data_IF_130540019537
#
_entry.id   IF_130540019537
#
_cell.length_a   1.000
_cell.length_b   1.000
_cell.length_c   1.000
_cell.angle_alpha   90.00
_cell.angle_beta   90.00
_cell.angle_gamma   90.00
#
_symmetry.space_group_name_H-M   'P 1'
#
loop_
_entity.id
_entity.type
_entity.pdbx_description
1 polymer ?
#
# COMPACT_ATOMS: atom_id res chain seq x y z
N UNK A 1 -19.29 10.48 16.83
CA UNK A 1 -18.16 9.48 16.46
C UNK A 1 -17.36 10.60 15.39
N UNK A 2 -17.73 11.12 14.56
CA UNK A 2 -16.84 11.69 13.22
C UNK A 2 -15.99 12.67 13.47
N UNK A 3 -16.31 13.26 14.97
CA UNK A 3 -15.79 14.53 14.92
C UNK A 3 -13.98 14.08 16.18
N UNK A 4 -14.13 12.95 16.61
CA UNK A 4 -12.91 12.54 17.40
C UNK A 4 -11.92 11.85 16.73
N UNK A 5 -12.22 11.21 15.78
CA UNK A 5 -10.73 10.84 14.95
C UNK A 5 -10.01 11.60 14.33
N UNK A 6 -10.53 12.91 13.59
CA UNK A 6 -10.40 13.79 12.84
C UNK A 6 -8.35 14.00 13.58
N UNK A 7 -8.40 14.32 14.89
CA UNK A 7 -7.27 14.85 15.59
C UNK A 7 -6.23 13.77 15.38
N UNK A 8 -6.74 12.51 15.88
CA UNK A 8 -5.53 11.14 15.44
C UNK A 8 -4.85 11.22 13.95
N UNK A 9 -6.13 11.35 13.06
CA UNK A 9 -5.45 10.92 11.81
C UNK A 9 -4.45 11.64 11.74
N UNK A 10 -4.56 13.21 11.40
CA UNK A 10 -3.32 14.00 11.24
C UNK A 10 -2.28 13.73 11.95
N UNK A 11 -2.32 13.29 13.17
CA UNK A 11 -0.59 12.89 13.78
C UNK A 11 0.06 11.98 13.39
N UNK A 12 -1.12 10.72 12.92
CA UNK A 12 -0.34 9.46 12.74
C UNK A 12 0.55 9.43 11.15
N UNK A 13 -0.37 10.15 10.48
CA UNK A 13 -0.14 10.32 8.53
C UNK A 13 0.98 11.55 8.82
N UNK A 14 0.91 12.11 9.62
CA UNK A 14 2.13 13.35 9.77
C UNK A 14 3.83 12.70 9.84
N UNK A 15 3.85 11.73 10.76
CA UNK A 15 4.68 10.54 11.04
C UNK A 15 4.90 9.26 10.44
N UNK A 16 4.39 9.37 9.60
CA UNK A 16 4.54 8.69 8.36
C UNK A 16 5.31 9.01 7.49
N UNK A 17 4.47 10.42 7.54
CA UNK A 17 5.64 11.47 6.48
C UNK A 17 6.65 12.23 6.42
N UNK A 18 6.88 12.85 7.73
CA UNK A 18 7.94 13.24 8.34
C UNK A 18 9.11 13.20 8.72
N UNK A 19 9.01 11.88 8.62
CA UNK A 19 10.66 10.88 9.35
C UNK A 19 12.07 11.42 8.23
N UNK A 20 12.18 12.85 8.95
CA UNK A 20 13.55 13.46 8.55
C UNK A 20 14.37 13.10 9.81
N UNK A 21 15.18 12.59 10.40
CA UNK A 21 15.71 12.19 11.35
C UNK A 21 16.46 11.25 11.00
N UNK A 22 18.10 11.39 11.31
CA UNK A 22 19.02 10.90 11.48
C UNK A 22 19.00 9.42 12.06
N UNK A 23 18.90 8.60 11.47
CA UNK A 23 19.03 7.09 12.56
C UNK A 23 20.51 6.85 12.58
N UNK A 24 21.09 7.03 13.53
CA UNK A 24 22.31 6.50 14.63
C UNK A 24 22.38 4.85 14.28
N UNK A 25 23.18 3.76 13.69
CA UNK A 25 23.42 2.37 13.81
C UNK A 25 23.52 2.38 15.10
N UNK A 26 22.73 1.44 15.25
CA UNK A 26 22.70 0.46 16.99
C UNK A 26 22.92 -0.80 16.48
N UNK A 27 23.38 -1.78 16.27
CA UNK A 27 23.85 -3.00 16.04
C UNK A 27 22.81 -4.02 17.02
N UNK A 28 21.76 -4.31 16.43
CA UNK A 28 21.34 -5.55 17.20
C UNK A 28 21.64 -7.09 16.97
N UNK A 29 22.19 -7.21 18.18
CA UNK A 29 22.60 -8.87 17.93
C UNK A 29 21.30 -9.95 17.80
N UNK A 30 20.93 -10.36 17.01
CA UNK A 30 20.66 -11.66 16.75
C UNK A 30 19.93 -12.93 18.00
N UNK A 31 19.09 -12.94 18.69
CA UNK A 31 18.79 -13.41 19.63
C UNK A 31 17.81 -14.75 18.78
N UNK A 32 18.22 -15.60 18.52
CA UNK A 32 17.25 -17.29 18.29
C UNK A 32 15.78 -16.80 19.12
N UNK A 33 14.69 -16.61 18.38
CA UNK A 33 13.86 -16.74 18.30
C UNK A 33 12.89 -18.34 17.78
N UNK A 34 12.70 -18.97 18.53
CA UNK A 34 11.78 -20.14 18.58
C UNK A 34 10.69 -20.03 18.33
N UNK A 35 10.28 -19.87 17.46
CA UNK A 35 8.37 -19.24 17.10
C UNK A 35 7.80 -19.54 19.26
N UNK A 36 7.15 -18.89 19.86
CA UNK A 36 6.50 -18.94 20.97
C UNK A 36 4.86 -19.40 20.31
N UNK A 37 4.52 -20.61 20.89
CA UNK A 37 2.62 -20.87 20.24
C UNK A 37 2.36 -20.10 20.50
N UNK A 38 1.62 -19.61 19.14
CA UNK A 38 0.53 -19.01 19.50
C UNK A 38 -0.43 -18.79 20.25
N UNK A 39 -0.92 -18.16 20.96
CA UNK A 39 -2.50 -17.54 21.59
C UNK A 39 -3.71 -18.27 20.48
N UNK A 40 -4.25 -19.46 21.42
CA UNK A 40 -5.28 -19.91 20.72
C UNK A 40 -6.27 -19.14 20.54
N UNK A 41 -6.81 -18.06 21.21
CA UNK A 41 -7.53 -16.97 21.01
C UNK A 41 -7.57 -16.27 19.70
N UNK A 42 -6.41 -15.69 19.54
CA UNK A 42 -6.30 -14.70 18.18
C UNK A 42 -6.14 -15.50 17.08
N UNK A 43 -5.89 -16.47 16.50
CA UNK A 43 -6.41 -17.73 15.83
C UNK A 43 -7.78 -18.03 15.89
N UNK A 44 -8.71 -18.16 16.46
CA UNK A 44 -9.72 -18.46 16.54
C UNK A 44 -10.61 -17.61 16.03
N UNK A 45 -10.28 -15.58 15.79
CA UNK A 45 -11.03 -15.07 15.08
C UNK A 45 -10.78 -14.90 13.69
N UNK A 46 -9.61 -15.25 13.24
CA UNK A 46 -9.16 -14.94 11.94
C UNK A 46 -9.66 -16.57 11.20
N UNK A 47 -9.49 -17.46 12.21
CA UNK A 47 -9.49 -18.69 11.22
C UNK A 47 -11.15 -18.91 11.09
N UNK A 48 -12.03 -18.54 11.60
CA UNK A 48 -13.43 -18.24 11.01
C UNK A 48 -13.84 -17.41 9.35
N UNK A 49 -12.74 -16.71 9.52
CA UNK A 49 -12.69 -15.76 7.75
C UNK A 49 -11.27 -16.66 6.75
N UNK A 50 -10.54 -17.05 7.60
CA UNK A 50 -9.53 -17.34 6.82
C UNK A 50 -8.97 -18.80 6.62
N UNK A 51 -9.29 -19.55 5.72
CA UNK A 51 -8.30 -20.81 5.41
C UNK A 51 -7.20 -21.15 5.76
N UNK A 52 -7.05 -22.03 6.75
CA UNK A 52 -5.80 -22.31 7.35
C UNK A 52 -4.84 -23.84 6.48
N UNK A 53 -5.65 -23.74 5.59
CA UNK A 53 -4.97 -25.40 4.84
C UNK A 53 -4.11 -25.33 4.11
N UNK A 54 -3.60 -24.27 4.02
CA UNK A 54 -2.07 -23.59 3.17
C UNK A 54 -1.24 -23.36 3.91
N UNK A 55 -0.45 -24.03 4.14
CA UNK A 55 1.31 -23.88 4.50
C UNK A 55 1.97 -22.24 4.28
N UNK A 56 1.08 -21.27 3.28
CA UNK A 56 1.66 -20.30 2.82
C UNK A 56 1.44 -19.09 3.36
N UNK A 57 0.83 -19.32 4.71
CA UNK A 57 0.94 -18.08 6.00
C UNK A 57 1.32 -18.70 7.09
N UNK A 58 2.42 -18.32 7.85
CA UNK A 58 2.88 -18.94 9.14
C UNK A 58 3.00 -17.95 9.95
N UNK A 59 2.30 -16.65 10.17
CA UNK A 59 2.81 -15.98 11.32
C UNK A 59 1.40 -15.22 11.63
N UNK A 60 0.66 -15.58 12.56
CA UNK A 60 -0.19 -14.68 12.67
C UNK A 60 -0.46 -14.22 14.12
N UNK A 61 -0.57 -12.43 14.42
CA UNK A 61 -0.89 -12.05 15.89
C UNK A 61 -1.75 -10.72 15.66
N UNK A 62 -2.73 -11.00 16.42
CA UNK A 62 -3.69 -9.87 16.28
C UNK A 62 -2.86 -8.57 17.30
N UNK A 63 -3.21 -7.45 17.07
CA UNK A 63 -2.55 -6.33 17.42
C UNK A 63 -3.41 -6.10 18.28
N UNK A 64 -2.51 -5.17 19.22
CA UNK A 64 -3.50 -3.82 20.19
C UNK A 64 -3.80 -2.93 19.69
N UNK A 65 -5.21 -2.63 19.68
CA UNK A 65 -5.58 -0.86 19.08
C UNK A 65 -6.53 -0.43 20.37
N UNK A 66 -6.34 1.03 20.20
CA UNK A 66 -6.88 1.53 21.29
C UNK A 66 -8.51 1.56 21.08
N UNK A 67 -9.24 1.72 22.13
CA UNK A 67 -10.67 1.55 22.45
C UNK A 67 -11.67 2.03 21.31
N UNK A 68 -10.89 2.89 20.59
CA UNK A 68 -12.06 3.35 19.29
C UNK A 68 -12.19 2.82 18.36
N UNK A 69 -10.44 1.88 17.62
CA UNK A 69 -10.25 1.52 16.61
C UNK A 69 -10.73 -0.18 16.64
N UNK A 70 -10.75 -0.72 18.36
CA UNK A 70 -11.09 -1.99 18.23
C UNK A 70 -12.09 -2.46 18.43
N UNK A 71 -13.14 -0.90 18.68
CA UNK A 71 -14.32 -0.91 18.36
C UNK A 71 -15.34 -1.39 17.10
N UNK A 72 -14.38 -0.76 15.93
CA UNK A 72 -14.81 -0.58 14.63
C UNK A 72 -14.00 -1.44 13.47
N UNK A 73 -12.74 -2.11 13.79
CA UNK A 73 -12.07 -3.24 13.24
C UNK A 73 -11.28 -4.23 14.16
N UNK A 74 -10.57 -4.93 13.82
CA UNK A 74 -9.47 -5.79 14.45
C UNK A 74 -8.28 -5.94 13.21
N UNK A 75 -7.15 -5.72 13.93
CA UNK A 75 -6.19 -5.97 12.99
C UNK A 75 -4.75 -7.28 13.62
N UNK A 76 -4.23 -7.69 12.59
CA UNK A 76 -3.64 -8.45 12.22
C UNK A 76 -2.38 -8.37 12.30
N UNK A 77 -1.10 -8.46 11.89
CA UNK A 77 0.74 -8.71 11.17
C UNK A 77 0.24 -10.00 11.32
N UNK A 78 0.96 -10.58 10.09
CA UNK A 78 1.03 -11.77 9.57
C UNK A 78 2.35 -12.02 8.63
N UNK A 79 2.58 -13.53 8.26
CA UNK A 79 4.01 -13.09 7.33
C UNK A 79 3.17 -14.69 6.51
N UNK A 80 3.94 -14.10 4.89
CA UNK A 80 3.04 -15.19 4.05
C UNK A 80 4.91 -15.26 3.26
N UNK A 81 5.08 -16.44 2.15
CA UNK A 81 6.07 -17.01 1.52
C UNK A 81 5.17 -16.40 -0.38
N UNK A 82 6.11 -15.29 -0.53
CA UNK A 82 6.37 -14.98 -2.14
C UNK A 82 8.03 -15.05 -2.75
N UNK A 83 8.26 -16.15 -3.37
CA UNK A 83 9.65 -16.58 -4.51
C UNK A 83 10.58 -17.12 -3.29
N UNK A 84 9.66 -17.92 -2.48
CA UNK A 84 11.01 -18.19 -1.40
C UNK A 84 11.48 -17.36 0.34
N UNK A 85 10.80 -15.83 0.02
CA UNK A 85 10.81 -15.28 1.24
C UNK A 85 9.93 -15.03 2.07
N UNK A 86 9.92 -14.77 3.24
CA UNK A 86 9.65 -14.27 4.17
C UNK A 86 8.49 -12.97 4.28
N UNK A 87 7.89 -12.51 3.59
CA UNK A 87 7.50 -10.99 3.60
C UNK A 87 6.26 -10.66 4.69
N UNK A 88 6.24 -9.92 5.33
CA UNK A 88 5.59 -9.48 6.63
C UNK A 88 4.53 -8.34 5.97
N UNK A 89 3.37 -8.53 6.43
CA UNK A 89 1.87 -8.31 6.29
C UNK A 89 0.91 -7.35 7.39
N UNK A 90 0.16 -6.92 7.24
CA UNK A 90 -1.02 -6.26 7.86
C UNK A 90 -2.00 -6.56 7.34
N UNK A 91 -2.98 -6.76 8.03
CA UNK A 91 -4.72 -7.07 7.30
C UNK A 91 -5.86 -6.51 8.56
N UNK A 92 -6.52 -5.65 8.14
CA UNK A 92 -7.38 -4.82 9.07
C UNK A 92 -8.88 -5.23 8.39
N UNK A 93 -9.56 -5.37 9.51
CA UNK A 93 -10.85 -6.09 9.21
C UNK A 93 -12.05 -5.77 9.63
N UNK A 94 -13.13 -5.13 9.05
CA UNK A 94 -14.25 -4.47 10.20
C UNK A 94 -15.24 -5.54 10.50
N UNK A 95 -15.45 -4.70 11.86
CA UNK A 95 -15.85 -6.21 12.95
C UNK A 95 -16.95 -6.03 12.46
N UNK A 96 -17.80 -5.40 11.80
CA UNK A 96 -18.82 -6.39 11.45
C UNK A 96 -19.36 -6.61 9.76
N UNK A 97 -17.83 -6.77 9.55
CA UNK A 97 -17.68 -8.30 8.61
C UNK A 97 -17.79 -9.81 9.54
N UNK A 98 -16.43 -9.45 10.44
CA UNK A 98 -16.56 -10.43 11.42
C UNK A 98 -17.81 -10.95 12.13
N UNK A 99 -18.97 -9.71 12.37
CA UNK A 99 -20.13 -10.15 12.91
C UNK A 99 -21.14 -10.43 12.62
N UNK A 100 -21.01 -10.16 11.17
CA UNK A 100 -22.02 -10.77 10.15
C UNK A 100 -21.52 -12.09 9.59
N UNK A 101 -20.16 -12.39 9.44
CA UNK A 101 -19.95 -13.62 8.40
C UNK A 101 -19.87 -13.27 7.37
N UNK A 102 -20.03 -12.00 6.69
CA UNK A 102 -19.99 -11.81 5.21
C UNK A 102 -18.81 -10.82 4.98
N UNK A 103 -18.45 -11.20 3.63
CA UNK A 103 -17.46 -10.98 2.94
C UNK A 103 -17.51 -9.12 2.81
N UNK A 104 -16.28 -8.47 2.98
CA UNK A 104 -16.72 -7.00 2.59
C UNK A 104 -15.63 -6.63 1.67
N UNK A 105 -15.90 -5.48 0.99
CA UNK A 105 -15.26 -4.68 0.10
C UNK A 105 -13.53 -4.78 0.63
N UNK A 106 -12.48 -4.39 -0.60
CA UNK A 106 -11.29 -4.73 0.22
C UNK A 106 -9.99 -3.38 -0.52
N UNK A 107 -9.54 -3.05 0.15
CA UNK A 107 -8.52 -2.19 -0.23
C UNK A 107 -6.94 -2.87 0.14
N UNK A 108 -6.44 -2.68 -1.35
CA UNK A 108 -4.85 -3.16 -0.74
C UNK A 108 -4.06 -1.98 -0.98
N UNK A 109 -3.53 -1.68 -0.04
CA UNK A 109 -2.46 -0.52 0.05
C UNK A 109 -0.75 -0.70 -0.16
N UNK A 110 -0.61 0.09 -0.80
CA UNK A 110 0.78 -0.31 -1.37
C UNK A 110 1.57 1.22 -0.53
N UNK A 111 2.48 0.74 0.36
CA UNK A 111 3.33 1.92 0.99
C UNK A 111 4.11 2.50 0.05
N UNK A 112 4.93 4.05 0.58
CA UNK A 112 5.62 5.09 -0.32
C UNK A 112 7.03 4.73 0.21
N UNK A 113 7.98 5.32 0.15
CA UNK A 113 9.06 5.10 0.37
C UNK A 113 10.10 4.11 0.28
N UNK A 114 11.15 3.89 0.73
CA UNK A 114 12.09 3.06 0.70
C UNK A 114 12.82 2.56 1.80
N UNK A 115 13.13 1.33 2.15
CA UNK A 115 14.10 0.52 3.02
C UNK A 115 13.17 1.11 4.14
N UNK A 116 13.37 1.51 5.67
CA UNK A 116 12.49 1.87 6.65
C UNK A 116 12.19 2.89 7.02
N UNK A 117 12.29 4.04 5.61
CA UNK A 117 11.36 5.08 5.66
C UNK A 117 10.05 4.53 4.62
N UNK A 118 9.04 4.88 5.35
CA UNK A 118 7.43 4.94 5.10
C UNK A 118 7.31 3.65 5.42
N UNK A 119 7.75 3.05 6.36
CA UNK A 119 7.68 1.19 6.36
C UNK A 119 5.59 1.49 7.38
N UNK A 120 5.45 0.64 6.97
CA UNK A 120 3.51 0.11 7.05
C UNK A 120 3.67 0.49 8.90
N UNK A 121 2.38 0.97 8.75
CA UNK A 121 2.09 1.32 10.46
C UNK A 121 0.63 0.64 10.35
N UNK A 122 0.56 -0.56 11.24
CA UNK A 122 -0.75 -1.10 11.27
C UNK A 122 -1.74 -0.31 11.98
N UNK A 123 -1.82 1.26 13.03
CA UNK A 123 -2.78 1.77 12.71
C UNK A 123 -2.91 2.61 12.08
N UNK A 124 -2.38 3.10 10.98
CA UNK A 124 -2.57 3.60 9.40
C UNK A 124 -3.38 2.54 8.90
N UNK A 125 -2.90 1.17 9.09
CA UNK A 125 -4.04 0.40 8.45
C UNK A 125 -5.46 0.11 8.80
N UNK A 126 -5.24 0.27 9.94
CA UNK A 126 -6.41 0.36 10.79
C UNK A 126 -7.58 1.64 10.69
N UNK A 127 -7.05 2.34 10.80
CA UNK A 127 -7.58 4.11 10.23
C UNK A 127 -8.27 3.77 9.21
N UNK A 128 -7.55 3.22 7.78
CA UNK A 128 -8.25 3.24 6.46
C UNK A 128 -9.55 2.40 6.75
N UNK A 129 -9.39 1.24 7.54
CA UNK A 129 -10.58 0.53 7.29
C UNK A 129 -11.50 0.89 8.43
N UNK A 130 -10.92 1.50 9.58
CA UNK A 130 -12.16 2.42 9.87
C UNK A 130 -13.01 3.80 9.34
N UNK A 131 -12.53 4.15 8.39
CA UNK A 131 -13.17 5.21 7.75
C UNK A 131 -14.03 4.54 6.64
N UNK A 132 -13.02 3.68 6.04
CA UNK A 132 -13.69 3.39 4.70
C UNK A 132 -14.76 2.17 4.71
N UNK A 133 -15.25 1.36 6.11
CA UNK A 133 -15.66 0.05 6.20
C UNK A 133 -15.52 -1.11 5.48
N UNK A 134 -13.94 -0.75 4.99
CA UNK A 134 -13.51 -1.73 3.87
C UNK A 134 -12.33 -3.05 4.76
N UNK A 135 -12.12 -3.92 4.57
CA UNK A 135 -11.00 -4.81 4.40
C UNK A 135 -9.55 -4.28 4.37
N UNK A 136 -8.76 -4.24 4.67
CA UNK A 136 -7.57 -3.57 4.20
C UNK A 136 -6.35 -4.11 4.32
N UNK A 137 -5.28 -4.58 3.39
CA UNK A 137 -4.47 -6.18 3.58
C UNK A 137 -3.22 -4.90 2.63
N UNK A 138 -1.84 -5.10 3.87
CA UNK A 138 -0.58 -3.99 2.77
C UNK A 138 0.28 -5.33 3.24
N UNK A 139 1.40 -5.30 2.22
CA UNK A 139 2.73 -5.65 2.61
C UNK A 139 3.46 -4.68 2.85
N UNK A 140 4.98 -5.19 3.68
CA UNK A 140 5.95 -4.76 3.33
C UNK A 140 6.70 -4.88 2.20
N UNK A 141 8.06 -4.16 1.37
CA UNK A 141 8.58 -4.17 0.36
C UNK A 141 9.59 -4.90 0.88
N UNK A 142 9.88 -6.39 0.12
CA UNK A 142 10.87 -6.89 0.46
C UNK A 142 12.46 -6.48 0.77
N UNK A 143 13.07 -7.11 1.53
CA UNK A 143 14.69 -6.63 2.84
C UNK A 143 14.08 -5.19 3.62
N UNK A 144 12.92 -5.04 3.79
CA UNK A 144 12.20 -3.46 4.75
C UNK A 144 11.38 -4.32 6.06
N UNK A 145 11.87 -3.50 7.38
CA UNK A 145 10.80 -3.26 8.18
C UNK A 145 10.56 -5.24 8.52
N UNK A 146 11.31 -5.88 8.22
CA UNK A 146 11.37 -8.14 8.95
C UNK A 146 10.89 -8.64 7.84
N UNK A 147 10.25 -7.75 6.69
CA UNK A 147 10.65 -8.65 5.23
C UNK A 147 11.87 -9.34 4.69
N UNK A 148 12.34 -10.58 4.07
CA UNK A 148 13.57 -11.05 3.39
C UNK A 148 13.30 -10.61 2.24
N UNK A 149 14.25 -10.71 1.56
CA UNK A 149 15.16 -10.30 0.08
C UNK A 149 15.60 -9.01 -0.35
N UNK A 150 15.14 -8.69 -1.23
CA UNK A 150 15.93 -6.90 -1.66
C UNK A 150 15.02 -6.05 -2.07
N UNK A 151 14.80 -4.75 -2.22
CA UNK A 151 13.80 -3.97 -2.97
C UNK A 151 14.71 -3.57 -3.98
N UNK A 152 14.52 -3.47 -4.84
CA UNK A 152 14.66 -3.32 -6.17
C UNK A 152 13.47 -2.57 -6.87
N UNK A 153 12.67 -1.57 -5.87
CA UNK A 153 12.04 -0.36 -6.92
C UNK A 153 11.28 -0.46 -7.65
N UNK A 154 10.30 -1.54 -7.60
CA UNK A 154 9.23 -1.94 -8.29
C UNK A 154 9.66 -3.22 -9.48
N UNK A 155 10.83 -3.98 -8.79
CA UNK A 155 11.27 -4.82 -9.47
C UNK A 155 10.30 -6.31 -8.83
N UNK A 156 11.00 -7.41 -8.31
CA UNK A 156 10.41 -8.36 -8.22
C UNK A 156 9.52 -8.36 -6.87
N UNK A 157 9.34 -7.28 -6.49
CA UNK A 157 8.66 -7.39 -4.80
C UNK A 157 6.98 -6.59 -5.73
N UNK A 158 6.97 -6.74 -6.76
CA UNK A 158 5.49 -6.74 -7.10
C UNK A 158 4.78 -7.85 -6.91
N UNK A 159 5.76 -9.31 -6.89
CA UNK A 159 5.42 -11.06 -7.07
C UNK A 159 4.73 -10.88 -5.62
N UNK A 160 5.36 -9.90 -4.47
CA UNK A 160 4.47 -10.00 -2.93
C UNK A 160 3.53 -9.47 -3.02
N UNK A 161 3.08 -8.43 -3.35
CA UNK A 161 1.67 -7.91 -3.61
C UNK A 161 0.80 -8.18 -4.54
N UNK A 162 1.23 -8.89 -6.10
CA UNK A 162 0.21 -10.41 -6.47
C UNK A 162 -0.37 -11.39 -5.57
N UNK A 163 0.87 -12.07 -4.86
CA UNK A 163 0.69 -12.86 -3.95
C UNK A 163 -0.24 -12.68 -2.74
N UNK A 164 -0.27 -11.52 -2.30
CA UNK A 164 -1.01 -10.75 -1.84
C UNK A 164 -2.33 -10.86 -2.27
N UNK A 165 -2.64 -10.40 -3.61
CA UNK A 165 -4.13 -10.68 -4.21
C UNK A 165 -4.52 -12.27 -4.03
N UNK A 166 -3.71 -13.38 -4.14
CA UNK A 166 -3.65 -14.44 -4.80
C UNK A 166 -4.91 -14.99 -3.29
N UNK A 167 -3.83 -14.61 -1.76
CA UNK A 167 -4.30 -14.98 -0.88
C UNK A 167 -5.85 -13.93 -0.31
N UNK A 168 -5.91 -12.99 -0.87
CA UNK A 168 -7.36 -12.09 -0.81
C UNK A 168 -8.31 -13.10 -1.53
N UNK A 169 -7.69 -13.70 -2.43
CA UNK A 169 -8.84 -14.45 -3.88
C UNK A 169 -9.32 -16.11 -2.51
N UNK A 170 -8.08 -16.45 -2.30
CA UNK A 170 -8.02 -18.14 -2.29
C UNK A 170 -8.19 -18.35 -0.43
N UNK A 171 -7.72 -17.77 0.73
CA UNK A 171 -7.70 -17.60 1.51
C UNK A 171 -8.45 -16.79 2.39
N UNK A 172 -8.60 -15.48 2.20
CA UNK A 172 -9.18 -14.51 3.14
C UNK A 172 -11.19 -14.41 2.52
N UNK A 173 -11.39 -15.32 3.21
CA UNK A 173 -12.96 -15.54 2.87
C UNK A 173 -13.96 -14.05 3.24
N UNK A 174 -13.55 -13.42 3.94
CA UNK A 174 -13.91 -12.37 4.26
C UNK A 174 -13.53 -11.17 3.27
N UNK A 175 -12.92 -11.35 2.40
CA UNK A 175 -12.67 -10.22 0.82
C UNK A 175 -13.98 -10.53 -0.10
N UNK A 176 -14.20 -9.48 -0.70
CA UNK A 176 -15.35 -9.47 -1.77
C UNK A 176 -14.35 -9.33 -3.10
N UNK A 177 -13.76 -10.14 -3.66
CA UNK A 177 -12.75 -9.36 -4.80
C UNK A 177 -13.79 -9.26 -6.29
N UNK A 178 -14.89 -8.98 -5.98
CA UNK A 178 -15.81 -7.75 -6.88
C UNK A 178 -15.30 -6.74 -6.53
N UNK A 179 -15.35 -6.27 -5.78
CA UNK A 179 -14.64 -4.70 -5.03
C UNK A 179 -13.53 -5.34 -4.37
N UNK A 180 -12.58 -5.12 -5.36
CA UNK A 180 -10.93 -5.00 -4.71
C UNK A 180 -10.35 -3.23 -5.54
N UNK A 181 -9.78 -2.88 -4.78
CA UNK A 181 -9.26 -1.36 -5.07
C UNK A 181 -7.98 -2.11 -4.47
N UNK A 182 -7.30 -1.18 -5.12
CA UNK A 182 -5.66 -0.69 -5.36
C UNK A 182 -5.04 0.64 -4.70
N UNK A 183 -4.59 0.35 -3.60
CA UNK A 183 -4.56 1.63 -3.64
C UNK A 183 -3.09 2.18 -3.00
N UNK A 184 -2.34 3.43 -3.53
CA UNK A 184 -0.87 3.78 -3.63
C UNK A 184 -0.40 5.21 -2.92
N UNK A 185 0.50 5.51 -2.34
CA UNK A 185 1.12 7.04 -2.03
C UNK A 185 2.60 6.81 -2.80
N UNK A 186 2.84 8.01 -3.43
CA UNK A 186 4.04 8.23 -4.10
C UNK A 186 5.29 7.24 -4.57
N UNK A 187 5.79 6.06 -4.54
CA UNK A 187 6.54 5.22 -4.43
C UNK A 187 5.57 4.07 -5.13
N UNK A 188 4.46 3.65 -3.67
CA UNK A 188 3.03 3.06 -3.93
C UNK A 188 2.43 3.21 -4.80
N UNK A 189 2.16 4.58 -5.16
CA UNK A 189 1.58 4.83 -6.57
C UNK A 189 1.86 4.03 -7.54
N UNK A 190 3.65 4.58 -8.18
CA UNK A 190 3.86 3.23 -8.89
C UNK A 190 3.44 1.82 -9.12
N UNK A 191 4.03 1.39 -7.73
CA UNK A 191 3.45 0.17 -7.43
C UNK A 191 1.81 -0.51 -7.53
N UNK A 192 1.48 0.42 -7.17
CA UNK A 192 -0.23 0.57 -7.46
C UNK A 192 -0.71 0.04 -9.31
N UNK A 193 -0.75 1.16 -9.65
CA UNK A 193 -0.12 1.41 -11.41
C UNK A 193 -0.04 0.26 -11.90
N UNK A 194 1.69 -0.66 -11.09
CA UNK A 194 1.75 -1.51 -12.39
C UNK A 194 1.01 -2.70 -11.53
N UNK A 195 0.60 -3.12 -10.11
CA UNK A 195 -0.38 -4.61 -9.83
C UNK A 195 -1.42 -4.36 -10.70
N UNK A 196 -2.05 -2.57 -11.26
CA UNK A 196 -3.37 -2.87 -11.83
C UNK A 196 -3.72 -3.23 -13.30
N UNK A 197 -2.02 -2.71 -13.83
CA UNK A 197 -1.56 -3.00 -14.90
C UNK A 197 -1.42 -4.81 -15.02
N UNK A 198 -1.04 -5.26 -14.31
CA UNK A 198 -0.89 -6.75 -14.56
C UNK A 198 -1.87 -7.97 -13.81
N UNK A 199 -2.59 -7.48 -12.98
CA UNK A 199 -3.57 -8.38 -11.87
C UNK A 199 -4.95 -7.29 -12.59
N UNK A 200 -5.97 -8.15 -13.17
CA UNK A 200 -7.32 -8.37 -13.62
C UNK A 200 -8.23 -8.28 -12.63
N UNK A 201 -8.17 -8.76 -11.61
CA UNK A 201 -8.80 -8.68 -10.47
C UNK A 201 -8.62 -7.77 -9.87
N UNK A 202 -7.96 -6.84 -9.83
CA UNK A 202 -8.27 -5.15 -9.29
C UNK A 202 -9.15 -4.85 -10.30
N UNK A 203 -10.23 -3.68 -9.51
CA UNK A 203 -11.00 -2.97 -9.83
C UNK A 203 -11.18 -1.77 -10.00
N UNK A 204 -10.65 -0.89 -8.77
CA UNK A 204 -10.19 0.25 -8.80
C UNK A 204 -9.05 0.61 -8.57
N UNK A 205 -8.73 1.76 -8.52
CA UNK A 205 -7.19 2.52 -8.67
C UNK A 205 -7.16 3.55 -7.68
N UNK A 206 -6.34 4.14 -6.61
CA UNK A 206 -6.31 5.46 -6.20
C UNK A 206 -5.29 5.94 -6.03
N UNK A 207 -4.46 6.82 -6.45
CA UNK A 207 -2.82 7.55 -6.04
C UNK A 207 -3.02 8.47 -5.65
N UNK A 208 -2.12 8.53 -4.44
CA UNK A 208 -2.26 9.95 -3.95
C UNK A 208 -0.54 9.80 -4.20
N UNK A 209 -0.32 11.05 -5.19
CA UNK A 209 1.49 11.68 -5.38
C UNK A 209 1.79 11.00 -5.59
N UNK A 210 1.19 9.69 -6.74
CA UNK A 210 2.07 8.88 -7.14
C UNK A 210 3.35 8.78 -8.48
N UNK A 211 4.12 8.36 -8.36
CA UNK A 211 5.05 8.57 -9.66
C UNK A 211 4.30 7.43 -10.75
N UNK A 212 4.67 8.13 -11.69
CA UNK A 212 3.86 7.67 -12.57
C UNK A 212 4.97 7.53 -14.19
N UNK A 213 6.16 8.55 -13.80
CA UNK A 213 7.44 8.05 -14.81
C UNK A 213 8.80 8.09 -14.46
N UNK A 214 9.33 6.92 -14.02
CA UNK A 214 10.38 7.11 -13.61
C UNK A 214 11.69 7.85 -14.01
N UNK A 215 11.39 7.99 -15.04
CA UNK A 215 12.35 8.88 -15.70
C UNK A 215 12.84 10.30 -15.15
N UNK A 216 11.81 10.97 -15.50
CA UNK A 216 11.52 12.17 -15.21
C UNK A 216 11.47 12.60 -13.24
N UNK A 217 11.27 11.69 -12.22
CA UNK A 217 11.79 11.53 -11.05
C UNK A 217 12.90 10.94 -11.09
N UNK A 218 13.97 10.71 -11.86
CA UNK A 218 15.36 10.42 -11.53
C UNK A 218 15.92 11.49 -12.03
N UNK A 219 15.43 12.17 -13.10
CA UNK A 219 16.30 13.35 -13.35
C UNK A 219 15.92 14.55 -12.55
N UNK A 220 14.99 14.85 -11.65
CA UNK A 220 14.45 15.63 -11.04
C UNK A 220 15.03 15.86 -9.50
N UNK A 221 15.71 14.34 -9.33
CA UNK A 221 15.76 14.10 -7.71
C UNK A 221 17.47 14.03 -7.49
N UNK A 222 17.55 14.70 -5.84
CA UNK A 222 18.77 14.72 -5.66
C UNK A 222 20.16 13.78 -5.91
N UNK A 223 20.98 13.59 -6.29
CA UNK A 223 22.14 12.67 -6.34
C UNK A 223 21.84 11.06 -5.18
N UNK A 224 21.51 11.67 -3.80
CA UNK A 224 21.58 10.62 -2.96
C UNK A 224 20.28 9.72 -3.32
N UNK A 225 18.95 10.84 -3.86
CA UNK A 225 17.68 9.23 -4.10
C UNK A 225 18.10 8.98 -6.06
N UNK A 226 19.48 9.34 -6.37
CA UNK A 226 19.29 8.71 -7.95
C UNK A 226 20.47 7.42 -7.49
N UNK A 227 21.13 7.81 -6.38
CA UNK A 227 22.34 6.76 -6.29
C UNK A 227 21.21 5.33 -5.49
N UNK A 228 19.98 5.38 -4.71
CA UNK A 228 19.37 4.87 -4.09
C UNK A 228 18.57 4.20 -5.72
N UNK A 229 17.77 4.27 -6.34
CA UNK A 229 17.50 4.04 -7.63
C UNK A 229 18.23 3.40 -8.47
N UNK A 230 19.52 3.67 -8.79
CA UNK A 230 20.90 3.16 -9.53
C UNK A 230 21.08 1.71 -8.55
N UNK A 231 20.70 1.35 -7.43
CA UNK A 231 21.39 0.73 -6.31
C UNK A 231 19.99 -0.50 -6.37
N UNK A 232 19.10 0.13 -6.13
CA UNK A 232 17.89 -0.76 -6.37
C UNK A 232 17.44 -1.34 -7.64
N UNK A 233 17.71 -0.61 -8.85
CA UNK A 233 17.42 -1.63 -9.98
C UNK A 233 18.27 -1.79 -10.76
N UNK A 234 19.57 -1.51 -10.63
CA UNK A 234 20.93 -2.28 -10.61
C UNK A 234 21.63 -1.01 -11.39
N UNK A 235 21.14 0.02 -12.02
CA UNK A 235 21.82 0.96 -13.12
C UNK A 235 20.80 2.09 -13.43
N UNK A 236 21.47 3.29 -14.07
CA UNK A 236 20.75 4.55 -14.63
C UNK A 236 19.71 4.26 -15.75
N UNK A 237 19.10 5.13 -16.00
CA UNK A 237 17.54 5.19 -16.98
C UNK A 237 18.38 4.78 -18.22
N UNK A 238 19.33 5.53 -18.76
CA UNK A 238 20.68 5.10 -19.48
C UNK A 238 21.38 4.00 -20.30
N UNK A 239 21.41 3.19 -18.65
CA UNK A 239 22.05 2.19 -18.99
C UNK A 239 21.01 0.94 -18.95
N UNK A 240 19.92 1.20 -18.10
CA UNK A 240 18.53 -0.03 -17.90
C UNK A 240 17.82 0.82 -18.76
N UNK A 241 17.36 1.41 -19.65
CA UNK A 241 16.19 2.32 -20.20
C UNK A 241 15.10 0.60 -20.11
N UNK A 242 14.53 0.13 -20.18
CA UNK A 242 13.41 -0.88 -20.13
C UNK A 242 12.84 -0.97 -18.60
N UNK A 243 13.97 -1.03 -17.75
CA UNK A 243 13.79 -0.95 -16.70
C UNK A 243 12.90 0.03 -15.96
N UNK A 244 13.21 1.09 -16.07
CA UNK A 244 12.28 2.54 -16.18
C UNK A 244 11.71 2.67 -16.67
N UNK A 245 11.07 1.73 -18.18
CA UNK A 245 10.03 2.11 -18.71
C UNK A 245 9.21 1.17 -18.05
N UNK A 246 9.20 -0.02 -17.77
CA UNK A 246 7.96 -0.74 -17.25
C UNK A 246 7.86 -0.46 -15.92
N UNK A 247 8.12 0.38 -15.07
CA UNK A 247 8.13 0.85 -13.82
C UNK A 247 7.04 2.29 -14.36
N UNK A 248 7.07 2.70 -15.63
CA UNK A 248 6.69 4.41 -15.41
C UNK A 248 5.23 4.05 -16.41
N UNK A 249 3.86 4.18 -15.64
CA UNK A 249 3.04 3.79 -15.89
C UNK A 249 2.69 4.73 -17.37
N UNK A 250 2.81 6.18 -17.29
CA UNK A 250 2.72 7.21 -18.49
C UNK A 250 2.70 6.38 -20.10
N UNK A 251 3.98 5.00 -20.17
CA UNK A 251 4.36 4.08 -21.26
C UNK A 251 3.27 3.16 -21.75
N UNK A 252 2.31 2.66 -20.39
CA UNK A 252 1.49 2.13 -21.12
C UNK A 252 0.31 2.34 -20.45
N UNK A 253 -0.27 3.49 -19.64
CA UNK A 253 -1.50 3.76 -19.29
C UNK A 253 -3.19 3.45 -20.13
N UNK A 254 -2.48 3.12 -21.32
CA UNK A 254 -3.51 2.03 -22.07
C UNK A 254 -4.12 1.16 -21.70
N UNK A 255 -3.28 0.18 -20.90
CA UNK A 255 -3.35 -1.23 -20.59
C UNK A 255 -3.73 -0.96 -19.03
N UNK A 256 -4.41 0.32 -18.43
CA UNK A 256 -5.01 0.09 -17.47
C UNK A 256 -6.72 0.97 -18.02
N UNK A 257 -7.47 0.14 -17.43
CA UNK A 257 -9.06 -0.06 -18.25
C UNK A 257 -9.81 0.39 -17.12
N UNK A 258 -9.33 -0.03 -15.66
CA UNK A 258 -10.13 0.40 -14.84
C UNK A 258 -10.35 1.70 -14.36
N UNK A 259 -11.51 2.42 -13.20
CA UNK A 259 -11.85 3.25 -12.91
C UNK A 259 -10.30 3.61 -11.75
N UNK A 260 -9.70 5.06 -12.05
CA UNK A 260 -8.92 5.61 -11.93
C UNK A 260 -9.43 6.65 -10.28
N UNK A 261 -8.85 7.38 -9.54
CA UNK A 261 -8.90 8.09 -8.40
C UNK A 261 -7.45 8.84 -8.86
N UNK A 262 -6.87 9.79 -8.68
CA UNK A 262 -5.82 10.37 -8.87
C UNK A 262 -5.88 11.76 -7.99
N UNK A 263 -4.92 11.99 -6.73
CA UNK A 263 -5.23 13.23 -6.24
C UNK A 263 -3.59 13.41 -6.07
N UNK A 264 -3.25 14.97 -5.89
CA UNK A 264 -1.91 15.73 -5.92
C UNK A 264 -2.15 16.78 -5.91
N UNK A 265 -1.05 17.07 -5.19
CA UNK A 265 -1.05 18.59 -4.94
C UNK A 265 0.09 19.61 -5.62
N UNK A 266 -0.27 20.57 -6.33
CA UNK A 266 0.75 21.22 -7.55
C UNK A 266 1.82 21.84 -7.02
N UNK A 267 2.49 22.23 -5.64
CA UNK A 267 3.06 22.20 -4.90
C UNK A 267 4.40 21.27 -4.46
N UNK A 268 3.74 19.58 -4.58
CA UNK A 268 4.43 18.82 -4.31
C UNK A 268 5.98 18.78 -5.00
N UNK A 269 6.81 18.53 -4.14
CA UNK A 269 8.11 18.65 -4.04
C UNK A 269 8.88 17.40 -3.99
N UNK A 270 8.18 16.33 -3.83
CA UNK A 270 8.69 15.01 -3.60
C UNK A 270 8.86 14.09 -5.11
N UNK A 271 7.33 14.16 -5.69
CA UNK A 271 6.80 13.68 -6.90
C UNK A 271 6.05 15.13 -7.83
N UNK A 272 6.95 15.44 -8.45
CA UNK A 272 6.26 16.51 -9.40
C UNK A 272 4.68 16.48 -10.17
N UNK A 273 4.02 17.40 -9.63
CA UNK A 273 2.58 17.59 -10.03
C UNK A 273 2.52 17.03 -11.38
N UNK A 274 3.29 17.40 -12.19
CA UNK A 274 3.27 16.99 -13.65
C UNK A 274 3.21 15.74 -13.94
N UNK A 275 3.80 14.86 -13.54
CA UNK A 275 3.28 13.21 -13.70
C UNK A 275 2.11 13.01 -13.52
N UNK A 276 0.82 13.65 -12.13
CA UNK A 276 -0.10 13.15 -12.68
C UNK A 276 -0.79 13.95 -13.10
N UNK A 277 -0.50 14.93 -13.57
CA UNK A 277 -1.34 15.73 -14.65
C UNK A 277 -1.38 14.82 -16.04
N UNK A 278 -0.05 14.41 -16.84
CA UNK A 278 0.87 13.76 -17.98
C UNK A 278 -0.48 12.11 -17.66
N UNK A 279 -0.27 11.24 -16.55
CA UNK A 279 -1.03 10.30 -16.20
C UNK A 279 -2.78 10.50 -16.19
N UNK A 280 -3.41 11.89 -15.58
CA UNK A 280 -4.73 11.74 -15.69
C UNK A 280 -4.77 12.27 -17.30
N UNK A 281 -4.13 13.03 -18.38
CA UNK A 281 -4.43 12.92 -19.48
C UNK A 281 -4.47 12.16 -20.57
N UNK A 282 -3.39 11.05 -19.85
CA UNK A 282 -3.24 9.63 -20.66
C UNK A 282 -4.52 8.74 -20.52
N UNK A 283 -5.21 8.60 -19.29
CA UNK A 283 -5.91 7.80 -18.75
C UNK A 283 -7.50 8.11 -19.22
N UNK A 284 -7.72 9.53 -19.30
CA UNK A 284 -9.08 9.76 -19.85
C UNK A 284 -9.57 9.50 -20.86
N UNK A 285 -8.45 8.99 -21.80
CA UNK A 285 -8.32 8.29 -23.18
C UNK A 285 -8.69 6.83 -23.17
N UNK A 286 -8.65 6.10 -22.01
CA UNK A 286 -8.90 4.38 -21.87
C UNK A 286 -9.95 4.45 -20.94
N UNK A 287 -10.02 5.52 -19.90
CA UNK A 287 -10.92 4.54 -18.35
C UNK A 287 -11.41 5.57 -17.80
N UNK A 288 -12.35 5.82 -16.98
CA UNK A 288 -13.04 7.34 -15.83
C UNK A 288 -11.83 7.16 -14.85
N UNK A 289 -11.34 8.48 -15.57
CA UNK A 289 -9.99 8.84 -14.60
C UNK A 289 -11.08 10.46 -13.80
N UNK A 290 -10.45 10.32 -12.55
CA UNK A 290 -11.11 11.15 -11.63
C UNK A 290 -9.98 11.77 -11.24
N UNK A 291 -9.74 13.59 -10.98
CA UNK A 291 -8.40 13.85 -10.83
C UNK A 291 -8.96 14.85 -9.60
N UNK A 292 -8.53 15.04 -8.60
CA UNK A 292 -8.01 16.09 -7.34
C UNK A 292 -7.34 16.72 -7.14
N UNK A 293 -7.25 18.21 -7.06
CA UNK A 293 -5.54 18.36 -7.08
C UNK A 293 -5.91 19.51 -6.15
N UNK A 294 -4.93 20.29 -5.41
CA UNK A 294 -4.38 21.26 -4.86
C UNK A 294 -3.73 22.39 -4.64
N UNK A 295 -3.81 23.72 -4.20
CA UNK A 295 -2.46 24.36 -4.10
C UNK A 295 -1.70 24.68 -3.49
N UNK A 296 -1.31 23.59 -2.77
CA UNK A 296 -0.01 23.38 -1.47
C UNK A 296 1.16 22.56 -2.17
N UNK A 297 1.60 22.28 -0.65
CA UNK A 297 2.95 21.63 -0.94
C UNK A 297 2.81 20.32 -0.68
N UNK A 298 1.46 19.78 0.03
CA UNK A 298 1.24 18.36 0.49
C UNK A 298 1.85 17.43 -0.42
N UNK A 299 2.22 15.86 -0.02
CA UNK A 299 2.75 15.30 -0.42
C UNK A 299 2.22 13.66 -0.04
N UNK A 300 1.08 13.38 -0.63
CA UNK A 300 -0.04 12.64 -0.11
C UNK A 300 -1.48 12.89 -0.63
N UNK A 301 -2.05 12.84 0.40
CA UNK A 301 -3.61 13.29 0.81
C UNK A 301 -3.84 13.93 1.92
N UNK A 302 -5.22 15.03 2.00
CA UNK A 302 -6.01 15.59 2.70
C UNK A 302 -6.83 15.02 3.99
N UNK A 303 -6.52 15.24 4.95
CA UNK A 303 -8.26 14.81 5.53
C UNK A 303 -9.44 15.01 5.20
N UNK A 304 -9.56 16.50 4.08
CA UNK A 304 -10.83 16.33 3.77
C UNK A 304 -10.97 15.78 2.26
N UNK A 305 -10.31 14.98 2.08
CA UNK A 305 -10.20 13.95 1.13
C UNK A 305 -10.81 12.62 1.17
N UNK A 306 -11.19 12.45 2.53
CA UNK A 306 -11.34 10.88 3.41
C UNK A 306 -13.31 10.91 2.69
N UNK A 307 -13.57 11.96 2.76
CA UNK A 307 -15.26 11.87 2.06
C UNK A 307 -15.75 11.85 0.63
N UNK A 308 -14.75 12.51 0.04
CA UNK A 308 -14.44 11.95 -1.16
C UNK A 308 -13.68 10.87 -1.69
N UNK A 309 -13.09 9.59 -1.30
CA UNK A 309 -12.41 8.95 -1.48
C UNK A 309 -13.52 7.52 -1.27
N UNK A 310 -13.93 7.82 -0.03
CA UNK A 310 -15.30 7.02 0.44
C UNK A 310 -16.21 7.02 -0.46
N UNK A 311 -16.94 8.37 -0.85
CA UNK A 311 -17.78 8.53 -2.12
C UNK A 311 -17.71 8.01 -3.62
N UNK A 312 -16.29 8.15 -3.78
CA UNK A 312 -15.66 7.95 -4.87
C UNK A 312 -16.06 6.10 -5.19
N UNK A 313 -15.09 5.82 -3.86
CA UNK A 313 -15.21 3.70 -3.67
C UNK A 313 -16.43 3.36 -3.92
N UNK A 314 -17.92 4.15 -3.37
CA UNK A 314 -19.14 3.74 -3.38
C UNK A 314 -19.49 3.67 -4.48
N UNK A 315 -18.81 4.54 -5.66
CA UNK A 315 -19.85 4.90 -6.52
C UNK A 315 -19.01 3.97 -7.84
N UNK A 316 -18.11 3.45 -7.67
CA UNK A 316 -17.61 3.00 -9.09
C UNK A 316 -17.03 1.54 -8.48
#
# INVERSE_FOLDING_TARGET
MKKFLSTTLSAVMALSMAGCGTAENTSVNSTDNTPSAVESSAVNDIYNLYDYENDEVFYVDKLDLNDQLSAVCTTYEFSFLSDGYQIKAYIAIPMESIKSQQPCKCILHNRGGHYNYGSLDYEYVSLVCAYTGRAVVACEIRGDNGSEGYDQFGGDELHDVIKLIDLCENHFKFVDMNDFCVMGVSRGGMTAYMTARQDKRVKKLVVFSGVSDLFDCYDEREEKMKQVLRDCIGGSPEELPDEYKNRSAVYWADEITIPVLLIHSKGDTKVPFEQAEKMNELLKEHTDCTFITYNDDMHGFHEEDIPKIIEWLENK
#
